data_IF_105136298679
#
_entry.id   IF_105136298679
#
_cell.length_a   1.000
_cell.length_b   1.000
_cell.length_c   1.000
_cell.angle_alpha   90.00
_cell.angle_beta   90.00
_cell.angle_gamma   90.00
#
_symmetry.space_group_name_H-M   'P 1'
#
loop_
_entity.id
_entity.type
_entity.pdbx_description
1 polymer ?
#
# COMPACT_ATOMS: atom_id res chain seq x y z
N UNK A 1 -32.33 7.64 42.35
CA UNK A 1 -30.81 7.39 42.42
C UNK A 1 -30.33 6.34 41.58
N UNK A 2 -30.28 6.54 40.58
CA UNK A 2 -29.73 5.23 39.65
C UNK A 2 -29.01 5.46 38.41
N UNK A 3 -28.96 6.99 38.11
CA UNK A 3 -28.63 7.27 36.68
C UNK A 3 -27.42 7.93 36.93
N UNK A 4 -26.32 7.96 37.81
CA UNK A 4 -24.95 8.22 37.91
C UNK A 4 -24.28 6.85 37.68
N UNK A 5 -24.12 5.72 37.74
CA UNK A 5 -23.80 4.94 37.80
C UNK A 5 -23.67 4.26 36.42
N UNK A 6 -23.80 4.72 35.57
CA UNK A 6 -23.80 4.60 34.37
C UNK A 6 -22.86 5.28 33.00
N UNK A 7 -22.96 6.69 33.74
CA UNK A 7 -21.62 7.67 32.94
C UNK A 7 -20.48 7.18 33.56
N UNK A 8 -19.78 6.93 34.80
CA UNK A 8 -18.75 6.38 34.92
C UNK A 8 -18.21 5.49 34.65
N UNK A 9 -19.25 4.27 33.99
CA UNK A 9 -18.75 3.03 33.31
C UNK A 9 -18.59 3.39 31.63
N UNK A 10 -18.92 4.19 31.47
CA UNK A 10 -18.89 4.45 29.93
C UNK A 10 -17.38 5.68 29.48
N UNK A 11 -16.84 6.01 30.52
CA UNK A 11 -15.83 6.98 30.44
C UNK A 11 -14.88 6.19 30.65
N UNK A 12 -14.56 4.68 31.12
CA UNK A 12 -13.14 4.19 31.22
C UNK A 12 -12.70 3.12 30.21
N UNK A 13 -14.02 3.00 29.10
CA UNK A 13 -13.33 2.65 28.13
C UNK A 13 -13.40 2.72 26.13
N UNK A 14 -13.43 4.11 26.72
CA UNK A 14 -12.25 4.64 25.40
C UNK A 14 -10.76 5.42 26.08
N UNK A 15 -10.18 4.21 26.62
CA UNK A 15 -8.83 3.74 26.18
C UNK A 15 -8.90 3.01 25.30
N UNK A 16 -8.38 3.39 24.28
CA UNK A 16 -7.74 2.88 22.99
C UNK A 16 -6.82 1.07 23.34
N UNK A 17 -7.74 0.33 22.45
CA UNK A 17 -7.07 -1.06 22.76
C UNK A 17 -5.50 -1.08 22.94
N UNK A 18 -5.12 -1.72 24.00
CA UNK A 18 -3.36 -1.74 24.37
C UNK A 18 -2.82 -2.14 22.71
N UNK A 19 -1.73 -1.21 21.99
CA UNK A 19 -1.39 -1.94 20.76
C UNK A 19 -0.70 -3.16 20.39
N UNK A 20 -0.51 -3.68 21.33
CA UNK A 20 -0.37 -5.63 22.04
C UNK A 20 -1.58 -6.39 21.63
N UNK A 21 -2.88 -5.82 21.80
CA UNK A 21 -3.86 -6.36 21.44
C UNK A 21 -4.36 -6.21 19.82
N UNK A 22 -4.18 -5.33 19.48
CA UNK A 22 -4.61 -4.97 17.85
C UNK A 22 -3.38 -5.58 17.59
N UNK A 23 -1.96 -5.94 17.41
CA UNK A 23 -1.19 -6.80 17.09
C UNK A 23 -1.45 -8.27 16.72
N UNK A 24 -2.18 -8.64 18.00
CA UNK A 24 -2.26 -10.35 17.98
C UNK A 24 -3.38 -10.50 17.34
N UNK A 25 -4.67 -9.57 17.23
CA UNK A 25 -6.24 -9.07 16.29
C UNK A 25 -5.71 -8.88 14.81
N UNK A 26 -4.48 -9.00 14.80
CA UNK A 26 -4.16 -8.42 13.31
C UNK A 26 -2.73 -9.02 12.76
N UNK A 27 -2.64 -10.66 13.07
CA UNK A 27 -1.41 -11.12 12.77
C UNK A 27 -0.57 -10.94 11.45
N UNK A 28 -1.41 -11.16 10.30
CA UNK A 28 -0.64 -10.99 9.15
C UNK A 28 0.12 -9.33 8.77
N UNK A 29 -1.08 -8.78 8.96
CA UNK A 29 -0.88 -7.22 8.81
C UNK A 29 0.28 -6.87 9.41
N UNK A 30 0.26 -7.05 10.72
CA UNK A 30 1.51 -6.67 11.61
C UNK A 30 2.75 -7.46 10.87
N UNK A 31 3.10 -8.91 10.92
CA UNK A 31 4.04 -9.29 10.17
C UNK A 31 4.75 -8.32 8.57
N UNK A 32 3.61 -7.96 7.93
CA UNK A 32 3.50 -7.83 6.96
C UNK A 32 4.49 -5.93 6.77
N UNK A 33 3.77 -5.35 7.98
CA UNK A 33 4.52 -4.18 8.73
C UNK A 33 5.69 -4.15 8.78
N UNK A 34 6.43 -4.92 9.37
CA UNK A 34 7.29 -5.67 10.17
C UNK A 34 8.00 -5.65 9.36
N UNK A 35 8.00 -6.74 7.95
CA UNK A 35 9.20 -7.18 6.93
C UNK A 35 9.17 -5.31 6.19
N UNK A 36 8.39 -4.65 5.83
CA UNK A 36 8.80 -3.79 4.67
C UNK A 36 9.26 -2.28 6.12
N UNK A 37 9.19 -3.08 7.61
CA UNK A 37 9.94 -1.66 8.12
C UNK A 37 11.57 -2.15 8.33
N UNK A 38 11.68 -3.56 8.24
CA UNK A 38 13.15 -4.00 8.16
C UNK A 38 13.49 -4.38 7.11
N UNK A 39 12.91 -4.34 5.78
CA UNK A 39 13.68 -3.97 4.48
C UNK A 39 13.89 -2.60 4.55
N UNK A 40 13.39 -1.71 4.75
CA UNK A 40 13.21 -0.09 4.80
C UNK A 40 14.84 0.13 5.27
N UNK A 41 15.00 -0.53 6.63
CA UNK A 41 15.81 -0.25 7.37
C UNK A 41 17.06 -0.73 7.22
N UNK A 42 17.05 -1.90 6.30
CA UNK A 42 17.93 -1.86 5.80
C UNK A 42 18.94 -1.26 4.67
N UNK A 43 17.68 -1.15 3.68
CA UNK A 43 18.04 -0.49 2.53
C UNK A 43 18.83 1.03 2.77
N UNK A 44 18.56 1.63 4.06
CA UNK A 44 18.58 2.80 4.50
C UNK A 44 20.35 2.66 4.74
N UNK A 45 20.28 1.62 5.64
CA UNK A 45 21.70 1.69 6.52
C UNK A 45 22.95 1.16 5.35
N UNK A 46 22.00 0.40 4.33
CA UNK A 46 23.54 -0.38 3.23
C UNK A 46 23.14 1.23 1.87
N UNK A 47 22.61 2.11 2.22
CA UNK A 47 22.17 3.15 0.84
C UNK A 47 21.94 2.84 -0.27
N UNK A 48 20.97 2.25 -0.21
CA UNK A 48 20.89 1.25 -1.56
C UNK A 48 19.62 2.11 -2.58
N UNK A 49 19.90 2.73 -3.30
CA UNK A 49 19.16 2.77 -4.29
C UNK A 49 17.84 2.40 -5.54
N UNK A 50 16.83 3.11 -6.15
CA UNK A 50 16.22 2.64 -6.70
C UNK A 50 16.27 1.30 -7.33
N UNK A 51 17.45 1.59 -8.48
CA UNK A 51 17.82 0.72 -9.35
C UNK A 51 17.67 -0.35 -9.06
N UNK A 52 18.44 -0.84 -7.48
CA UNK A 52 18.76 -1.92 -7.39
C UNK A 52 17.55 -2.80 -7.03
N UNK A 53 16.66 -2.85 -6.08
CA UNK A 53 15.64 -2.72 -5.45
C UNK A 53 14.14 -3.02 -6.24
N UNK A 54 13.80 -1.59 -7.14
CA UNK A 54 13.07 -1.47 -8.17
C UNK A 54 12.74 -2.64 -9.39
N UNK A 55 11.29 -3.00 -9.70
CA UNK A 55 10.70 -3.44 -10.59
C UNK A 55 10.97 -2.55 -12.01
N UNK A 56 12.07 -2.33 -12.98
CA UNK A 56 11.51 -2.06 -14.09
C UNK A 56 11.41 -3.16 -15.40
N UNK A 57 11.22 -2.50 -16.52
CA UNK A 57 11.25 -3.41 -17.72
C UNK A 57 12.16 -3.94 -18.30
N UNK A 58 13.54 -3.01 -18.27
CA UNK A 58 15.08 -3.41 -18.30
C UNK A 58 15.09 -4.92 -17.46
N UNK A 59 15.04 -4.86 -16.28
CA UNK A 59 15.70 -5.63 -15.44
C UNK A 59 14.61 -6.94 -15.35
N UNK A 60 13.09 -6.72 -15.67
CA UNK A 60 12.69 -7.73 -16.22
C UNK A 60 13.09 -8.62 -17.10
N UNK A 61 13.60 -8.24 -18.23
CA UNK A 61 13.83 -8.37 -19.80
C UNK A 61 15.11 -8.86 -19.45
N UNK A 62 15.95 -9.10 -18.31
CA UNK A 62 17.33 -9.11 -18.20
C UNK A 62 17.17 -10.88 -16.98
N UNK A 63 15.73 -11.07 -16.62
CA UNK A 63 15.66 -11.92 -16.28
C UNK A 63 15.04 -12.45 -14.68
N UNK A 64 15.67 -10.66 -14.56
CA UNK A 64 15.09 -10.47 -12.93
C UNK A 64 13.86 -10.55 -12.16
N UNK A 65 13.05 -11.88 -12.73
CA UNK A 65 11.59 -11.56 -12.26
C UNK A 65 11.00 -11.58 -10.75
N UNK A 66 12.17 -11.72 -10.31
CA UNK A 66 11.88 -11.93 -8.36
C UNK A 66 11.44 -10.86 -8.35
N UNK A 67 11.97 -9.43 -8.80
CA UNK A 67 11.48 -7.71 -8.59
C UNK A 67 10.29 -8.01 -8.61
N UNK A 68 9.33 -8.53 -9.19
CA UNK A 68 7.96 -8.34 -9.30
C UNK A 68 7.47 -8.43 -7.86
N UNK A 69 8.42 -9.50 -6.89
CA UNK A 69 7.23 -9.63 -5.92
C UNK A 69 8.25 -8.84 -4.46
N UNK A 70 9.52 -8.69 -5.21
CA UNK A 70 10.67 -7.72 -3.65
C UNK A 70 10.30 -6.18 -3.90
N UNK A 71 10.09 -5.94 -4.92
CA UNK A 71 9.73 -4.51 -5.27
C UNK A 71 8.50 -3.74 -4.65
N UNK A 72 7.55 -4.96 -4.58
CA UNK A 72 6.52 -4.51 -3.64
C UNK A 72 6.77 -4.53 -2.05
N UNK A 73 7.58 -4.90 -1.50
CA UNK A 73 8.34 -5.08 -0.05
C UNK A 73 8.73 -3.67 0.39
N UNK A 74 9.55 -3.19 -0.87
CA UNK A 74 10.77 -2.29 -0.82
C UNK A 74 10.58 -0.62 -1.12
N UNK A 75 10.86 -0.18 0.41
CA UNK A 75 10.26 1.48 0.19
C UNK A 75 11.72 2.23 0.46
N UNK A 76 11.61 3.45 -0.51
CA UNK A 76 13.43 4.18 -0.03
C UNK A 76 12.90 5.48 0.50
N UNK A 77 11.34 5.89 -0.17
CA UNK A 77 11.21 7.12 1.32
C UNK A 77 10.45 6.82 2.54
N UNK A 78 10.76 7.30 3.60
CA UNK A 78 10.09 7.34 5.02
C UNK A 78 8.99 7.29 5.29
N UNK A 79 8.72 8.76 4.05
CA UNK A 79 6.87 9.05 4.21
C UNK A 79 6.23 7.93 3.48
N UNK A 80 6.86 7.45 2.57
CA UNK A 80 6.38 6.40 0.86
C UNK A 80 6.08 5.23 2.29
N UNK A 81 7.21 4.97 3.17
CA UNK A 81 6.78 3.97 4.23
C UNK A 81 5.36 3.96 5.28
N UNK A 82 5.50 4.66 5.90
CA UNK A 82 4.53 4.89 6.56
C UNK A 82 3.39 5.22 6.00
N UNK A 83 3.04 5.93 5.37
CA UNK A 83 1.63 6.38 4.83
C UNK A 83 1.14 4.83 4.27
N UNK A 84 1.74 3.97 3.86
CA UNK A 84 1.58 2.79 3.04
C UNK A 84 1.42 1.80 4.46
N UNK A 85 2.32 1.79 5.53
CA UNK A 85 2.26 1.31 6.67
C UNK A 85 0.30 1.76 8.02
N UNK A 86 0.35 2.65 7.54
CA UNK A 86 -0.56 3.42 7.99
C UNK A 86 -1.83 3.05 7.37
N UNK A 87 -1.80 2.99 5.87
CA UNK A 87 -3.20 2.77 5.24
C UNK A 87 -3.62 1.10 5.21
N UNK A 88 -2.23 0.18 5.95
CA UNK A 88 -2.45 -1.20 5.52
C UNK A 88 -2.53 -1.75 6.93
N UNK A 89 -2.27 -0.64 8.08
CA UNK A 89 -3.21 -0.81 9.45
C UNK A 89 -4.38 -0.76 9.81
N UNK A 90 -5.04 0.23 8.55
CA UNK A 90 -6.33 0.45 9.06
C UNK A 90 -7.51 -0.59 7.88
N UNK A 91 -6.43 -1.18 6.67
CA UNK A 91 -7.13 -2.22 6.01
C UNK A 91 -6.99 -3.37 6.69
N UNK A 92 -6.04 -3.97 7.72
CA UNK A 92 -5.96 -4.97 8.59
C UNK A 92 -6.80 -5.63 9.32
N UNK A 93 -8.27 -4.66 9.15
CA UNK A 93 -9.83 -5.33 9.80
C UNK A 93 -10.13 -6.45 8.99
N UNK A 94 -9.77 -6.46 7.68
CA UNK A 94 -10.07 -7.72 6.76
C UNK A 94 -10.06 -8.93 7.64
N UNK A 95 -8.81 -9.18 8.54
CA UNK A 95 -8.00 -9.83 9.04
C UNK A 95 -9.14 -10.90 10.73
N UNK A 96 -10.47 -9.69 10.78
CA UNK A 96 -11.17 -10.24 11.85
C UNK A 96 -12.48 -10.01 11.45
N UNK A 97 -12.74 -9.91 10.06
CA UNK A 97 -13.97 -10.30 9.29
C UNK A 97 -14.32 -11.88 8.88
N UNK A 98 -13.67 -12.60 9.51
CA UNK A 98 -13.12 -14.03 9.43
C UNK A 98 -15.26 -14.92 9.23
N UNK A 99 -15.79 -14.00 10.17
CA UNK A 99 -17.35 -14.28 10.00
C UNK A 99 -18.35 -13.56 8.65
N UNK A 100 -17.80 -13.39 7.81
CA UNK A 100 -17.93 -13.06 6.73
C UNK A 100 -17.24 -13.51 5.85
N UNK A 101 -16.39 -14.56 5.94
CA UNK A 101 -15.74 -15.39 5.19
C UNK A 101 -14.29 -14.50 4.42
N UNK A 102 -14.31 -13.32 5.23
CA UNK A 102 -13.24 -12.36 5.17
C UNK A 102 -11.98 -13.05 6.36
N UNK A 103 -11.53 -13.85 6.04
CA UNK A 103 -9.93 -14.19 7.33
C UNK A 103 -8.30 -13.82 7.12
N UNK A 104 -7.79 -14.49 7.69
CA UNK A 104 -6.82 -14.06 7.61
C UNK A 104 -6.09 -14.90 6.43
N UNK A 105 -6.68 -16.28 6.33
CA UNK A 105 -6.13 -16.95 5.00
C UNK A 105 -6.73 -15.90 3.53
N UNK A 106 -7.93 -15.25 3.99
CA UNK A 106 -8.24 -14.55 2.53
C UNK A 106 -7.51 -13.69 2.09
N UNK A 107 -7.52 -12.98 3.59
CA UNK A 107 -6.01 -11.77 3.29
C UNK A 107 -4.62 -12.67 2.40
N UNK A 108 -3.89 -12.89 3.04
CA UNK A 108 -2.76 -13.39 2.76
C UNK A 108 -3.34 -14.60 1.40
N UNK A 109 -3.93 -14.69 0.81
CA UNK A 109 -4.19 -15.46 -0.62
C UNK A 109 -4.43 -14.09 -1.46
N UNK A 110 -5.17 -13.42 -1.35
CA UNK A 110 -5.63 -12.35 -2.10
C UNK A 110 -4.36 -11.01 -1.76
N UNK A 111 -3.56 -10.60 -0.57
CA UNK A 111 -2.54 -10.24 -0.44
C UNK A 111 -1.09 -10.66 -2.03
N UNK A 112 -1.03 -11.80 -2.13
CA UNK A 112 0.41 -12.41 -3.04
C UNK A 112 -0.73 -11.94 -4.33
N UNK A 113 -2.00 -12.43 -4.28
CA UNK A 113 -2.71 -12.07 -5.90
C UNK A 113 -2.32 -10.76 -6.31
N UNK A 114 -2.52 -9.89 -5.13
CA UNK A 114 -2.07 -8.65 -5.41
C UNK A 114 -0.94 -7.94 -5.56
N UNK A 115 0.09 -8.79 -5.31
CA UNK A 115 1.17 -8.53 -5.64
C UNK A 115 1.49 -9.05 -6.77
N UNK A 116 1.35 -9.92 -7.20
CA UNK A 116 1.65 -10.94 -8.42
C UNK A 116 1.38 -9.95 -9.36
N UNK A 117 -0.37 -9.71 -9.39
CA UNK A 117 -1.24 -9.15 -10.29
C UNK A 117 -0.57 -7.66 -10.60
N UNK A 118 -0.39 -6.79 -9.79
CA UNK A 118 -0.01 -5.58 -9.92
C UNK A 118 1.56 -5.36 -10.88
N UNK A 119 2.35 -6.41 -10.39
CA UNK A 119 3.66 -6.29 -10.60
C UNK A 119 3.88 -6.84 -12.43
N UNK A 120 2.82 -7.69 -12.54
CA UNK A 120 2.83 -8.64 -13.98
C UNK A 120 2.24 -7.25 -14.85
N UNK A 121 0.89 -6.42 -14.24
CA UNK A 121 -0.05 -5.25 -15.14
C UNK A 121 1.17 -4.01 -15.07
N UNK A 122 1.96 -3.68 -14.32
CA UNK A 122 2.84 -2.68 -14.14
C UNK A 122 4.12 -2.97 -16.04
N UNK A 123 4.18 -4.11 -15.35
CA UNK A 123 5.16 -4.66 -16.65
C UNK A 123 4.55 -4.87 -18.11
N UNK A 124 2.90 -5.30 -18.21
CA UNK A 124 2.29 -5.13 -19.47
C UNK A 124 1.78 -4.24 -19.63
N UNK A 125 2.40 -3.15 -18.77
CA UNK A 125 1.69 -1.36 -19.50
C UNK A 125 3.33 -1.06 -19.61
N UNK A 126 4.41 -1.19 -19.37
CA UNK A 126 5.29 -0.96 -20.06
C UNK A 126 5.83 -1.78 -21.02
N UNK A 127 5.63 -2.76 -21.35
CA UNK A 127 5.72 -3.25 -22.67
C UNK A 127 4.51 -2.73 -23.70
N UNK A 128 3.70 -2.21 -23.39
CA UNK A 128 2.96 -1.84 -24.38
C UNK A 128 3.32 -0.66 -24.69
N UNK A 129 3.73 0.69 -23.67
CA UNK A 129 4.00 2.08 -23.89
C UNK A 129 5.16 1.92 -24.65
N UNK A 130 5.88 0.92 -24.42
CA UNK A 130 7.35 0.78 -25.01
C UNK A 130 7.19 0.22 -26.57
N UNK A 131 6.76 -1.05 -27.06
CA UNK A 131 6.39 -1.85 -28.10
C UNK A 131 5.59 -0.62 -28.91
N UNK A 132 4.15 -0.22 -28.31
CA UNK A 132 3.40 0.55 -29.46
C UNK A 132 3.56 1.83 -29.70
N UNK A 133 3.71 2.63 -28.42
CA UNK A 133 3.97 3.93 -28.29
C UNK A 133 5.29 4.56 -28.46
N UNK A 134 6.50 3.41 -28.81
CA UNK A 134 7.55 4.00 -28.82
C UNK A 134 7.99 5.11 -27.72
N UNK A 135 7.94 4.96 -26.33
CA UNK A 135 8.55 6.20 -25.64
C UNK A 135 9.55 4.59 -24.47
N UNK A 136 10.64 4.83 -25.17
CA UNK A 136 11.87 4.26 -24.59
C UNK A 136 12.29 4.65 -22.63
N UNK A 137 11.65 5.95 -22.36
CA UNK A 137 11.56 6.59 -21.33
C UNK A 137 11.34 5.76 -19.88
N UNK A 138 10.33 5.01 -20.27
CA UNK A 138 9.61 3.68 -19.28
C UNK A 138 10.35 2.25 -19.51
N UNK A 139 11.60 2.52 -20.51
CA UNK A 139 12.33 1.51 -20.14
C UNK A 139 13.09 1.20 -18.56
N UNK A 140 13.62 2.77 -18.22
CA UNK A 140 14.22 2.55 -17.22
C UNK A 140 13.68 3.00 -15.69
N UNK A 141 12.42 3.78 -16.23
CA UNK A 141 11.13 3.86 -14.93
C UNK A 141 11.12 2.32 -13.96
N UNK A 142 11.75 3.28 -12.81
CA UNK A 142 11.53 1.64 -12.07
C UNK A 142 10.49 1.86 -10.61
N UNK A 143 9.80 0.96 -10.32
CA UNK A 143 8.58 0.91 -9.77
C UNK A 143 9.10 0.24 -8.41
N UNK A 144 8.62 0.56 -7.11
CA UNK A 144 8.79 0.06 -5.51
C UNK A 144 7.57 0.53 -5.08
N UNK A 145 7.57 -0.38 -3.91
CA UNK A 145 6.81 -0.14 -2.96
C UNK A 145 4.79 -0.90 -3.01
N UNK A 146 4.23 -0.67 -1.79
CA UNK A 146 3.43 -1.73 -1.56
C UNK A 146 1.98 -0.81 -1.53
N UNK A 147 2.17 0.42 -2.10
CA UNK A 147 1.04 0.96 -2.42
C UNK A 147 -0.34 0.14 -3.32
N UNK A 148 0.18 -0.02 -4.52
CA UNK A 148 -0.49 -0.96 -5.41
C UNK A 148 -1.61 -1.99 -4.65
N UNK A 149 -1.00 -3.00 -3.72
CA UNK A 149 -1.34 -3.89 -2.59
C UNK A 149 -2.50 -3.01 -1.55
N UNK A 150 -1.92 -1.97 -1.07
CA UNK A 150 -2.95 -0.98 -0.43
C UNK A 150 -4.27 -0.46 -1.28
N UNK A 151 -3.93 -0.11 -2.13
CA UNK A 151 -5.01 0.29 -3.25
C UNK A 151 -5.96 -1.09 -3.24
N UNK A 152 -5.37 -2.63 -4.14
CA UNK A 152 -6.12 -2.88 -3.85
C UNK A 152 -6.84 -3.53 -3.18
N UNK A 153 -6.25 -3.64 -2.06
CA UNK A 153 -7.48 -3.71 -0.64
C UNK A 153 -8.54 -2.61 -0.57
N UNK A 154 -8.20 -1.82 -0.43
CA UNK A 154 -9.07 -0.50 -0.44
C UNK A 154 -10.16 -0.98 -1.61
N UNK A 155 -10.21 -0.92 -2.96
CA UNK A 155 -11.10 -1.51 -4.13
C UNK A 155 -11.88 -2.51 -3.36
N UNK A 156 -11.62 -3.77 -2.89
CA UNK A 156 -11.80 -4.85 -2.86
C UNK A 156 -13.03 -4.57 -1.14
N UNK A 157 -12.07 -3.86 -0.47
CA UNK A 157 -13.70 -3.42 0.66
C UNK A 157 -14.30 -2.64 0.19
N UNK A 158 -13.85 -1.44 -0.65
CA UNK A 158 -15.03 -0.65 -0.99
C UNK A 158 -15.86 -1.29 -2.24
N UNK A 159 -16.02 -2.81 -2.40
CA UNK A 159 -17.15 -3.47 -3.29
C UNK A 159 -18.11 -4.48 -2.15
N UNK A 160 -17.16 -4.88 -1.28
CA UNK A 160 -17.46 -5.77 0.17
C UNK A 160 -18.26 -5.23 1.10
N UNK A 161 -18.02 -4.19 1.27
CA UNK A 161 -18.24 -3.00 2.48
C UNK A 161 -18.21 -1.72 2.26
N UNK A 162 -19.05 -1.07 1.38
CA UNK A 162 -18.99 0.44 0.89
C UNK A 162 -19.34 1.55 1.88
N UNK A 163 -19.78 0.86 3.23
CA UNK A 163 -20.23 1.83 4.52
C UNK A 163 -18.80 1.94 5.30
N UNK A 164 -17.97 1.08 5.01
CA UNK A 164 -17.12 1.17 5.91
C UNK A 164 -15.83 2.71 5.88
N UNK A 165 -15.60 3.34 6.82
CA UNK A 165 -14.82 4.38 6.94
C UNK A 165 -13.36 3.67 7.05
N UNK A 166 -11.95 4.36 6.29
CA UNK A 166 -10.48 4.39 6.74
C UNK A 166 -10.42 5.36 7.63
N UNK A 167 -9.46 4.33 8.56
CA UNK A 167 -9.05 5.83 9.42
C UNK A 167 -7.34 6.26 9.18
N UNK A 168 -7.49 6.90 8.62
CA UNK A 168 -5.65 7.33 8.03
C UNK A 168 -5.37 7.98 9.50
N UNK A 169 -4.42 7.61 10.06
CA UNK A 169 -3.46 8.18 11.39
C UNK A 169 -4.74 8.05 12.54
N UNK A 170 -5.39 7.32 12.56
CA UNK A 170 -6.73 7.67 13.73
C UNK A 170 -7.27 8.87 13.63
N UNK A 171 -7.04 10.15 12.96
CA UNK A 171 -8.05 11.27 13.38
C UNK A 171 -8.48 11.35 11.80
N UNK A 172 -7.97 10.67 10.49
CA UNK A 172 -8.64 11.02 9.38
C UNK A 172 -9.47 9.66 8.32
N UNK A 173 -10.59 10.03 9.16
CA UNK A 173 -11.74 9.27 8.36
C UNK A 173 -12.33 9.33 7.40
N UNK A 174 -11.49 8.59 5.83
CA UNK A 174 -12.24 9.06 5.10
C UNK A 174 -12.68 8.07 4.17
N UNK A 175 -14.36 8.06 3.38
CA UNK A 175 -14.60 7.20 2.84
C UNK A 175 -14.37 6.33 2.25
N UNK A 176 -14.40 4.93 1.85
CA UNK A 176 -13.47 4.49 1.06
C UNK A 176 -13.52 4.07 -0.29
N UNK A 177 -14.72 5.10 -0.60
CA UNK A 177 -14.84 5.37 -1.76
C UNK A 177 -14.33 6.52 -2.73
N UNK A 178 -13.48 6.93 -1.85
CA UNK A 178 -12.53 8.04 -2.50
C UNK A 178 -11.51 8.15 -1.94
N UNK A 179 -10.59 7.37 -1.17
CA UNK A 179 -9.36 6.65 -0.56
C UNK A 179 -8.20 6.72 -1.80
N UNK A 180 -8.77 5.91 -2.67
CA UNK A 180 -7.92 5.85 -4.29
C UNK A 180 -7.90 7.46 -5.03
N UNK A 181 -8.90 7.99 -5.33
CA UNK A 181 -9.00 9.51 -5.55
C UNK A 181 -7.80 10.72 -4.72
N UNK A 182 -8.21 10.32 -3.34
CA UNK A 182 -7.63 11.36 -2.72
C UNK A 182 -5.82 11.15 -2.63
N UNK A 183 -5.32 9.50 -2.71
CA UNK A 183 -3.99 9.23 -2.84
C UNK A 183 -3.68 10.07 -4.00
N UNK A 184 -4.32 10.12 -4.74
CA UNK A 184 -3.57 10.21 -6.41
C UNK A 184 -3.82 11.70 -6.11
N UNK A 185 -4.71 12.58 -5.69
CA UNK A 185 -5.04 14.21 -5.36
C UNK A 185 -3.30 14.34 -4.44
N UNK A 186 -2.91 13.61 -3.26
CA UNK A 186 -1.69 13.60 -2.41
C UNK A 186 -0.69 13.40 -2.75
N UNK A 187 -0.46 12.75 -3.75
CA UNK A 187 0.63 12.15 -4.08
C UNK A 187 0.91 13.45 -5.30
N UNK A 188 0.28 13.72 -6.41
CA UNK A 188 -0.03 14.82 -7.18
C UNK A 188 0.34 16.26 -6.50
N UNK A 189 0.57 16.86 -5.18
CA UNK A 189 0.58 17.64 -4.61
C UNK A 189 2.28 17.63 -4.37
N UNK A 190 2.63 16.64 -3.64
CA UNK A 190 3.88 16.63 -2.61
C UNK A 190 5.25 16.36 -4.27
N UNK A 191 4.38 16.13 -5.21
CA UNK A 191 5.62 15.89 -6.67
C UNK A 191 4.78 16.37 -7.38
N UNK A 192 5.04 17.82 -7.80
CA UNK A 192 4.23 18.55 -8.75
C UNK A 192 4.58 18.43 -10.52
N UNK A 193 5.41 17.73 -10.89
CA UNK A 193 5.88 17.28 -12.09
C UNK A 193 5.04 16.59 -12.75
N UNK A 194 4.32 15.88 -12.37
CA UNK A 194 3.86 14.61 -12.89
C UNK A 194 1.83 14.35 -13.64
N UNK A 195 1.40 15.98 -13.68
CA UNK A 195 -0.25 15.85 -13.99
C UNK A 195 0.16 15.10 -15.16
N UNK A 196 0.64 15.45 -16.55
CA UNK A 196 0.23 14.42 -17.79
C UNK A 196 0.37 13.36 -18.00
N UNK A 197 0.65 12.66 -16.30
CA UNK A 197 1.06 10.80 -16.70
C UNK A 197 0.46 10.11 -15.92
N UNK A 198 -0.21 11.32 -14.90
CA UNK A 198 -1.67 10.55 -14.21
C UNK A 198 -2.84 9.83 -15.10
N UNK A 199 -3.16 10.69 -16.17
CA UNK A 199 -4.51 10.23 -16.80
C UNK A 199 -4.13 9.09 -18.03
N UNK A 200 -2.92 8.30 -18.02
CA UNK A 200 -2.11 7.42 -18.74
C UNK A 200 -2.09 6.18 -17.86
N UNK A 201 -1.70 6.39 -16.53
CA UNK A 201 -1.03 5.71 -15.06
C UNK A 201 -1.97 5.51 -14.37
N UNK A 202 -3.26 4.77 -14.23
CA UNK A 202 -3.77 3.84 -12.88
C UNK A 202 -2.90 3.27 -12.15
N UNK A 203 -1.46 3.15 -12.33
CA UNK A 203 -0.54 2.72 -11.76
C UNK A 203 0.71 3.30 -11.63
N UNK A 204 0.95 4.89 -11.53
CA UNK A 204 2.17 5.40 -11.12
C UNK A 204 2.54 5.32 -9.82
N UNK A 205 3.26 4.35 -9.63
CA UNK A 205 4.45 4.09 -8.46
C UNK A 205 5.53 4.24 -8.47
N UNK A 206 5.12 5.50 -7.85
CA UNK A 206 6.34 6.48 -7.19
C UNK A 206 7.37 6.52 -8.26
N UNK A 207 7.44 7.29 -9.31
CA UNK A 207 8.13 7.44 -10.23
C UNK A 207 9.56 8.40 -9.19
N UNK A 208 10.62 7.35 -9.20
CA UNK A 208 11.98 7.42 -8.73
C UNK A 208 13.01 8.32 -9.77
N UNK A 209 12.59 9.00 -10.77
CA UNK A 209 13.77 9.45 -11.64
C UNK A 209 13.89 11.05 -11.82
N UNK A 210 13.34 11.47 -11.01
CA UNK A 210 13.40 13.95 -10.60
C UNK A 210 14.05 13.87 -9.31
N UNK A 211 15.05 12.98 -8.62
CA UNK A 211 16.16 13.47 -8.05
C UNK A 211 17.31 12.84 -8.79
N UNK A 212 18.07 14.12 -9.41
CA UNK A 212 19.34 14.18 -9.49
C UNK A 212 19.20 15.72 -9.26
#
# INVERSE_FOLDING_TARGET
MRTFSFAFKKGFWEMGKPLFYEILEKPATSCIIGICSMIWFYIQKKNIGYSHVGLSYETAVEGHHWRIITSAFSHISVIHLVFNMSALWSLGVVEQLGHLGLGVEYYLQYTLVLVVLSGVLVLAMYHLLIQRFKLEYFRRVTAVGYSCVVFGWMTILSVKQPSSKLDLFGFLSLPISFAPFESLIFTSIIVPQILPYHLCGFWHQTVAEHCR
#
